data_IF_081962041140
#
_entry.id   IF_081962041140
#
_cell.length_a   1.000
_cell.length_b   1.000
_cell.length_c   1.000
_cell.angle_alpha   90.00
_cell.angle_beta   90.00
_cell.angle_gamma   90.00
#
_symmetry.space_group_name_H-M   'P 1'
#
loop_
_entity.id
_entity.type
_entity.pdbx_description
1 polymer ?
#
# COMPACT_ATOMS: atom_id res chain seq x y z
N UNK A 1 17.32 -9.90 5.74
CA UNK A 1 17.01 -8.75 6.04
C UNK A 1 16.63 -8.55 7.80
N UNK A 2 16.25 -7.44 8.13
CA UNK A 2 15.85 -6.50 9.17
C UNK A 2 14.33 -5.87 8.49
N UNK A 3 13.55 -7.17 9.51
CA UNK A 3 11.78 -6.32 9.53
C UNK A 3 11.44 -5.45 10.51
N UNK A 4 10.92 -4.58 10.38
CA UNK A 4 10.54 -3.58 11.56
C UNK A 4 8.58 -3.72 11.67
N UNK A 5 8.39 -3.83 12.23
CA UNK A 5 6.66 -3.37 12.51
C UNK A 5 6.27 -2.30 12.76
N UNK A 6 5.52 -1.40 11.96
CA UNK A 6 4.76 -0.25 12.33
C UNK A 6 3.79 -0.01 11.98
N UNK A 7 3.05 1.44 12.55
CA UNK A 7 1.16 0.94 12.44
C UNK A 7 1.02 2.58 11.86
N UNK A 8 0.52 2.84 10.64
CA UNK A 8 0.84 3.81 10.17
C UNK A 8 -0.84 4.31 9.63
N UNK A 9 -1.22 5.41 9.47
CA UNK A 9 -2.73 5.51 9.50
C UNK A 9 -2.62 5.65 8.40
N UNK A 10 -3.95 6.05 7.40
CA UNK A 10 -4.64 6.39 6.25
C UNK A 10 -4.06 7.44 5.77
N UNK A 11 -4.03 8.56 6.85
CA UNK A 11 -3.51 9.99 6.86
C UNK A 11 -2.05 10.04 6.64
N UNK A 12 -1.53 9.34 6.95
CA UNK A 12 0.07 9.15 6.91
C UNK A 12 0.44 8.42 5.99
N UNK A 13 -0.08 7.28 5.23
CA UNK A 13 0.23 6.99 3.89
C UNK A 13 0.09 8.26 2.88
N UNK A 14 -1.30 8.80 2.81
CA UNK A 14 -1.28 9.87 1.82
C UNK A 14 -0.08 10.83 1.93
N UNK A 15 0.06 11.24 3.31
CA UNK A 15 1.08 11.94 3.33
C UNK A 15 2.48 11.94 2.50
N UNK A 16 2.90 10.84 3.10
CA UNK A 16 4.12 10.32 2.41
C UNK A 16 4.12 10.11 1.23
N UNK A 17 3.22 10.04 0.22
CA UNK A 17 2.89 9.51 -1.27
C UNK A 17 2.88 10.85 -1.98
N UNK A 18 2.31 11.85 -1.21
CA UNK A 18 1.77 13.37 -1.63
C UNK A 18 3.24 14.28 -1.65
N UNK A 19 3.78 13.32 -0.16
CA UNK A 19 5.72 14.33 -0.10
C UNK A 19 6.48 13.60 -1.52
N UNK A 20 5.96 12.56 -2.31
CA UNK A 20 6.79 11.82 -3.36
C UNK A 20 7.75 10.68 -2.22
N UNK A 21 7.63 10.57 -1.24
CA UNK A 21 8.78 9.59 -0.48
C UNK A 21 8.49 8.33 -0.51
N UNK A 22 7.05 7.45 -1.47
CA UNK A 22 7.15 6.46 -1.61
C UNK A 22 7.07 5.86 -2.87
N UNK A 23 7.35 5.16 -3.31
CA UNK A 23 7.28 4.70 -4.12
C UNK A 23 6.44 3.29 -4.63
N UNK A 24 4.91 3.54 -5.64
CA UNK A 24 4.02 2.46 -5.33
C UNK A 24 4.31 1.85 -6.67
N UNK A 25 4.85 1.92 -7.56
CA UNK A 25 5.24 1.44 -8.96
C UNK A 25 6.65 1.29 -9.16
N UNK A 26 7.54 0.26 -8.14
CA UNK A 26 8.59 -0.62 -8.61
C UNK A 26 8.97 -1.33 -10.01
N UNK A 27 10.03 -1.44 -10.65
CA UNK A 27 10.19 -2.03 -11.92
C UNK A 27 9.94 -3.08 -11.67
N UNK A 28 10.21 -3.94 -10.85
CA UNK A 28 9.95 -5.86 -10.90
C UNK A 28 8.84 -5.57 -10.58
N UNK A 29 7.60 -5.18 -10.07
CA UNK A 29 6.36 -5.61 -10.36
C UNK A 29 5.68 -5.99 -11.12
N UNK A 30 5.04 -6.61 -11.32
CA UNK A 30 4.31 -7.52 -12.88
C UNK A 30 3.13 -6.39 -12.75
N UNK A 31 2.57 -5.43 -13.74
CA UNK A 31 1.14 -5.17 -14.22
C UNK A 31 0.25 -6.11 -13.90
N UNK A 32 -0.40 -6.08 -12.54
CA UNK A 32 -1.23 -6.83 -11.49
C UNK A 32 -2.36 -5.61 -12.33
N UNK A 33 -3.68 -6.39 -12.42
CA UNK A 33 -4.97 -5.48 -12.85
C UNK A 33 -5.90 -5.74 -11.58
N UNK A 34 -6.40 -4.81 -10.62
CA UNK A 34 -6.94 -5.21 -9.50
C UNK A 34 -8.22 -4.63 -10.77
N UNK A 35 -9.37 -5.54 -10.78
CA UNK A 35 -10.94 -5.25 -11.14
C UNK A 35 -11.55 -4.16 -9.85
N UNK A 36 -12.35 -2.89 -10.52
CA UNK A 36 -13.39 -2.39 -9.87
C UNK A 36 -13.50 -3.16 -8.69
N UNK A 37 -14.31 -4.35 -8.74
CA UNK A 37 -15.15 -5.01 -7.71
C UNK A 37 -14.06 -5.58 -6.16
N UNK A 38 -12.57 -5.79 -6.76
CA UNK A 38 -11.86 -6.00 -5.90
C UNK A 38 -11.33 -4.63 -5.28
N UNK A 39 -11.24 -3.82 -6.10
CA UNK A 39 -11.38 -2.84 -5.09
C UNK A 39 -12.39 -1.76 -4.47
N UNK A 40 -13.50 -2.24 -4.65
CA UNK A 40 -14.58 -2.09 -3.99
C UNK A 40 -14.46 -2.58 -2.65
N UNK A 41 -14.72 -3.94 -2.76
CA UNK A 41 -14.42 -4.86 -1.59
C UNK A 41 -13.03 -4.48 -0.52
N UNK A 42 -12.00 -4.01 -0.96
CA UNK A 42 -11.19 -3.53 0.15
C UNK A 42 -11.78 -2.16 0.80
N UNK A 43 -11.93 -0.98 0.03
CA UNK A 43 -12.99 0.06 0.35
C UNK A 43 -13.96 -0.03 1.44
N UNK A 44 -14.87 -1.64 1.24
CA UNK A 44 -15.87 -2.02 2.15
C UNK A 44 -15.33 -2.52 3.72
N UNK A 45 -14.19 -3.36 3.37
CA UNK A 45 -13.70 -4.08 4.53
C UNK A 45 -13.31 -2.80 5.37
N UNK A 46 -12.60 -2.09 4.83
CA UNK A 46 -11.68 -0.37 5.50
C UNK A 46 -13.46 0.35 6.03
N UNK A 47 -14.01 0.57 5.55
CA UNK A 47 -15.40 0.96 6.16
C UNK A 47 -16.40 0.27 7.52
N UNK A 48 -15.68 -1.02 6.94
CA UNK A 48 -16.07 -1.74 8.48
C UNK A 48 -15.16 -1.88 9.24
N UNK A 49 -14.19 -1.25 9.47
CA UNK A 49 -13.50 -1.39 10.55
C UNK A 49 -12.96 -3.10 10.33
N UNK A 50 -12.68 -4.01 9.00
CA UNK A 50 -12.15 -5.03 9.71
C UNK A 50 -10.86 -4.91 9.14
N UNK A 51 -9.98 -6.30 9.65
CA UNK A 51 -8.51 -5.99 9.36
C UNK A 51 -8.36 -6.05 7.76
N UNK A 52 -7.33 -5.37 7.66
CA UNK A 52 -6.80 -5.88 6.23
C UNK A 52 -5.33 -6.18 5.99
N UNK A 53 -4.86 -7.10 5.27
CA UNK A 53 -3.54 -8.02 4.95
C UNK A 53 -2.29 -6.77 5.42
N UNK A 54 -1.29 -6.89 6.23
CA UNK A 54 -0.21 -5.92 6.24
C UNK A 54 0.82 -5.55 4.83
N UNK A 55 0.93 -4.40 5.47
CA UNK A 55 1.89 -3.82 4.11
C UNK A 55 3.57 -3.93 3.96
N UNK A 56 3.83 -4.16 2.90
CA UNK A 56 5.65 -4.18 3.02
C UNK A 56 5.89 -3.00 2.50
N UNK A 57 7.28 -2.15 2.98
CA UNK A 57 7.54 -1.57 2.45
C UNK A 57 9.05 -1.54 2.91
N UNK A 58 9.88 -1.04 1.61
CA UNK A 58 10.71 -0.84 1.80
C UNK A 58 11.47 0.11 1.82
N UNK A 59 12.62 0.19 3.02
CA UNK A 59 13.11 1.73 2.94
C UNK A 59 14.43 1.74 2.01
N UNK A 60 14.94 2.55 1.01
CA UNK A 60 16.15 2.67 0.52
C UNK A 60 17.07 3.69 0.90
N UNK A 61 16.74 4.56 1.58
CA UNK A 61 17.08 5.89 2.22
C UNK A 61 16.77 6.31 3.52
N UNK A 62 16.91 7.67 3.70
CA UNK A 62 16.67 8.14 5.37
C UNK A 62 15.16 8.25 5.37
N UNK A 63 14.56 8.46 4.02
CA UNK A 63 12.83 9.06 4.21
C UNK A 63 12.79 8.58 2.45
N UNK A 64 13.06 7.73 2.08
CA UNK A 64 12.98 7.00 0.76
C UNK A 64 11.85 5.79 0.82
N UNK A 65 10.55 5.50 0.64
CA UNK A 65 10.14 3.96 1.14
C UNK A 65 9.76 3.47 -0.32
N UNK A 66 9.71 1.83 -0.48
CA UNK A 66 9.18 1.22 -1.74
C UNK A 66 8.30 0.29 -0.89
N UNK A 67 7.09 0.60 -1.61
CA UNK A 67 5.96 -0.80 -1.56
C UNK A 67 6.27 -2.10 -2.05
N UNK A 68 6.25 -3.02 -1.69
CA UNK A 68 6.93 -4.47 -2.60
C UNK A 68 5.47 -4.90 -2.34
N UNK A 69 5.16 -4.68 -1.36
CA UNK A 69 3.22 -5.81 -1.38
C UNK A 69 2.33 -4.82 -1.05
N UNK A 70 1.44 -4.95 -1.61
CA UNK A 70 0.21 -4.26 -1.42
C UNK A 70 -0.36 -2.73 -2.38
N UNK A 71 0.82 -2.47 -3.41
CA UNK A 71 0.73 -1.49 -4.07
C UNK A 71 -0.46 -1.11 -4.73
N UNK A 72 -1.50 -2.06 -5.02
CA UNK A 72 -3.16 -1.87 -5.56
C UNK A 72 -4.37 -1.32 -4.62
N UNK A 73 -3.42 -2.18 -3.25
CA UNK A 73 -4.35 -1.50 -2.07
C UNK A 73 -3.79 -0.20 -1.37
N UNK A 74 -3.06 0.19 -1.89
CA UNK A 74 -2.23 1.66 -1.63
C UNK A 74 -2.97 2.14 -2.41
N UNK A 75 -2.93 1.84 -3.85
CA UNK A 75 -3.91 2.95 -4.59
C UNK A 75 -4.79 2.95 -4.71
N UNK A 76 -5.66 1.83 -4.87
CA UNK A 76 -7.18 2.10 -4.34
C UNK A 76 -8.01 2.80 -3.43
N UNK A 77 -7.09 2.76 -1.50
CA UNK A 77 -7.07 3.74 -1.01
C UNK A 77 -6.97 4.91 -1.19
N UNK A 78 -5.83 5.47 -2.39
CA UNK A 78 -5.54 6.83 -2.29
C UNK A 78 -6.51 7.60 -3.80
N UNK A 79 -6.46 6.77 -4.28
CA UNK A 79 -7.52 7.23 -5.92
C UNK A 79 -9.04 7.21 -4.48
N UNK A 80 -9.70 6.21 -3.45
CA UNK A 80 -10.89 6.48 -2.88
C UNK A 80 -10.65 8.06 -2.54
N UNK A 81 -9.55 8.45 -1.63
CA UNK A 81 -9.37 9.81 -0.90
C UNK A 81 -9.19 11.19 -1.93
N UNK A 82 -9.76 10.61 -2.83
CA UNK A 82 -9.95 11.65 -4.03
C UNK A 82 -8.34 12.44 -4.78
N UNK A 83 -7.14 11.44 -4.48
CA UNK A 83 -5.90 11.89 -5.43
C UNK A 83 -6.11 11.33 -6.79
N UNK A 84 -7.15 11.75 -7.40
CA UNK A 84 -6.94 11.77 -8.98
C UNK A 84 -6.25 10.59 -10.13
N UNK A 85 -6.67 9.31 -9.63
CA UNK A 85 -6.04 8.17 -10.24
C UNK A 85 -7.12 7.60 -11.97
N UNK A 86 -6.95 8.17 -12.43
CA UNK A 86 -7.36 8.19 -13.84
C UNK A 86 -7.83 6.95 -14.09
N UNK A 87 -7.71 5.41 -13.61
CA UNK A 87 -7.96 4.41 -13.31
C UNK A 87 -9.60 4.27 -12.57
N UNK A 88 -9.77 5.14 -11.93
CA UNK A 88 -11.05 5.06 -10.89
C UNK A 88 -12.22 6.35 -10.79
N UNK A 89 -12.91 5.62 -11.70
CA UNK A 89 -14.20 6.42 -11.91
C UNK A 89 -15.24 6.88 -11.44
N UNK A 90 -15.40 6.16 -9.90
CA UNK A 90 -16.55 6.23 -8.83
C UNK A 90 -15.88 7.14 -7.73
N UNK A 91 -16.68 8.46 -7.89
CA UNK A 91 -16.19 9.33 -6.39
C UNK A 91 -16.98 8.61 -5.39
N UNK A 92 -16.59 7.89 -5.27
CA UNK A 92 -17.24 7.28 -3.14
C UNK A 92 -17.03 8.14 -2.06
N UNK A 93 -16.93 9.46 -2.13
CA UNK A 93 -16.46 10.37 -0.92
C UNK A 93 -17.43 10.99 0.10
N UNK A 94 -18.27 10.34 1.04
CA UNK A 94 -18.70 11.43 1.62
C UNK A 94 -17.73 11.98 3.04
N UNK A 95 -18.42 13.26 3.04
CA UNK A 95 -17.44 13.86 4.19
C UNK A 95 -17.63 13.68 5.53
N UNK A 96 -18.97 12.59 5.71
CA UNK A 96 -18.80 12.49 7.24
C UNK A 96 -18.09 11.35 7.36
N UNK A 97 -17.41 10.34 6.54
CA UNK A 97 -16.64 9.44 6.90
C UNK A 97 -15.07 9.40 6.92
N UNK A 98 -14.96 10.72 6.61
CA UNK A 98 -13.30 11.30 6.06
C UNK A 98 -12.31 10.95 7.30
N UNK A 99 -12.77 11.43 8.50
CA UNK A 99 -11.72 11.06 9.75
C UNK A 99 -11.68 9.63 9.97
N UNK A 100 -12.74 8.84 10.52
CA UNK A 100 -13.04 7.63 10.20
C UNK A 100 -11.57 6.76 9.90
N UNK A 101 -11.76 6.78 8.29
CA UNK A 101 -11.18 6.41 7.39
C UNK A 101 -9.66 6.89 7.43
N UNK A 102 -9.08 7.89 7.09
CA UNK A 102 -8.11 8.98 7.68
C UNK A 102 -7.40 8.17 8.85
N UNK A 103 -8.00 7.82 9.70
CA UNK A 103 -7.38 7.41 11.20
C UNK A 103 -7.36 5.61 10.61
N UNK A 104 -7.50 5.31 9.84
CA UNK A 104 -7.66 3.61 9.97
C UNK A 104 -6.66 3.09 9.84
N UNK A 105 -5.74 2.76 10.69
CA UNK A 105 -4.47 2.28 11.58
C UNK A 105 -4.58 0.57 10.96
N UNK A 106 -2.94 1.02 9.86
CA UNK A 106 -2.66 -0.06 8.87
C UNK A 106 -1.54 -0.53 9.18
N UNK A 107 -1.68 -1.36 9.65
CA UNK A 107 -0.07 -2.36 9.60
C UNK A 107 0.87 -2.31 8.80
N UNK A 108 1.99 -2.28 8.65
CA UNK A 108 3.18 -1.78 8.19
C UNK A 108 4.54 -2.82 8.19
N UNK A 109 4.93 -3.66 7.57
CA UNK A 109 6.20 -4.04 7.75
C UNK A 109 7.30 -2.98 7.09
N UNK A 110 7.95 -2.29 7.58
CA UNK A 110 9.55 -2.01 7.20
C UNK A 110 10.55 -2.99 6.97
N UNK A 111 11.25 -3.06 5.87
CA UNK A 111 12.60 -3.89 5.38
C UNK A 111 13.78 -2.57 5.74
N UNK A 112 14.60 -2.50 6.61
CA UNK A 112 15.49 -1.57 6.86
C UNK A 112 16.61 -2.01 6.52
N UNK A 113 17.10 -3.30 6.51
CA UNK A 113 18.59 -3.43 5.98
C UNK A 113 18.40 -4.72 5.30
N UNK A 114 18.95 -4.41 3.64
CA UNK A 114 19.04 -5.62 2.82
C UNK A 114 20.40 -6.55 3.16
N UNK A 115 20.61 -7.56 3.50
CA UNK A 115 21.97 -7.83 3.47
C UNK A 115 22.61 -7.76 1.97
N UNK A 116 23.70 -7.44 1.55
CA UNK A 116 24.42 -7.51 -0.57
C UNK A 116 23.46 -8.71 -0.79
N UNK A 117 23.53 -9.94 -0.37
CA UNK A 117 23.27 -10.89 -0.38
C UNK A 117 21.68 -11.41 -0.87
N UNK A 118 20.46 -10.47 -0.27
CA UNK A 118 19.36 -10.91 -0.81
C UNK A 118 18.56 -9.95 -1.99
N UNK A 119 18.57 -9.89 -2.94
CA UNK A 119 17.59 -9.28 -3.95
C UNK A 119 16.16 -9.22 -3.32
N UNK A 120 15.45 -7.94 -3.03
CA UNK A 120 14.05 -7.69 -3.08
C UNK A 120 13.48 -8.57 -4.26
N UNK A 121 13.83 -8.70 -5.59
CA UNK A 121 13.16 -9.62 -6.60
C UNK A 121 13.29 -10.59 -6.03
N UNK A 122 14.03 -11.25 -5.24
CA UNK A 122 13.93 -12.84 -4.78
C UNK A 122 13.08 -13.14 -3.55
N UNK A 123 12.84 -12.29 -2.94
CA UNK A 123 12.24 -11.62 -1.36
C UNK A 123 10.54 -11.45 -2.72
N UNK A 124 10.00 -10.83 -3.59
CA UNK A 124 9.09 -10.84 -4.20
C UNK A 124 8.32 -11.98 -5.02
N UNK A 125 9.33 -12.49 -5.53
CA UNK A 125 9.29 -13.82 -6.11
C UNK A 125 9.01 -14.83 -5.17
N UNK A 126 9.43 -15.16 -4.10
CA UNK A 126 8.79 -16.17 -3.03
C UNK A 126 7.47 -15.45 -2.57
N UNK A 127 6.89 -14.48 -1.97
CA UNK A 127 5.82 -14.17 -1.73
C UNK A 127 4.48 -13.75 -2.92
N UNK A 128 5.05 -14.24 -4.35
CA UNK A 128 4.57 -14.18 -5.25
C UNK A 128 4.70 -15.49 -6.06
N UNK A 129 5.32 -16.21 -6.10
CA UNK A 129 5.73 -17.40 -6.26
C UNK A 129 4.91 -18.57 -5.85
N UNK A 130 3.67 -18.43 -4.34
CA UNK A 130 2.87 -19.57 -3.83
C UNK A 130 1.77 -18.73 -5.08
N UNK A 131 1.57 -19.47 -6.19
CA UNK A 131 0.70 -20.01 -6.89
C UNK A 131 0.73 -20.65 -8.38
N UNK A 132 1.40 -21.77 -8.27
CA UNK A 132 1.72 -22.86 -9.33
C UNK A 132 1.41 -24.34 -8.35
#
# INVERSE_FOLDING_TARGET
>A
MKFEQTVWTIGELINVYDSGKINLRPSYQRNLIWTAKAQKQLIDTIKKNQPIPNFILKQNGSDSYEMVDGPQRARTILGYVNLNFPDLNEKYYNDEIKDTFLNYPLSITLITKLSEKESIEAYYSLINSKCC
#
